data_IF_281767957195
#
_entry.id   IF_281767957195
#
_cell.length_a   1.000
_cell.length_b   1.000
_cell.length_c   1.000
_cell.angle_alpha   90.00
_cell.angle_beta   90.00
_cell.angle_gamma   90.00
#
_symmetry.space_group_name_H-M   'P 1'
#
loop_
_entity.id
_entity.type
_entity.pdbx_description
1 polymer ?
#
# COMPACT_ATOMS: atom_id res chain seq x y z
N UNK A 1 -36.05 62.23 -27.45
CA UNK A 1 -35.68 61.38 -26.83
C UNK A 1 -33.97 61.09 -26.74
N UNK A 2 -33.68 61.12 -25.41
CA UNK A 2 -32.38 60.05 -24.88
C UNK A 2 -32.42 59.03 -25.55
N UNK A 3 -31.95 58.33 -26.36
CA UNK A 3 -31.29 56.84 -26.70
C UNK A 3 -30.56 56.48 -25.79
N UNK A 4 -30.67 55.75 -25.05
CA UNK A 4 -30.25 55.15 -23.85
C UNK A 4 -29.05 54.05 -24.39
N UNK A 5 -28.14 54.04 -25.21
CA UNK A 5 -27.24 52.70 -25.69
C UNK A 5 -26.78 52.02 -24.24
N UNK A 6 -27.60 50.97 -24.13
CA UNK A 6 -26.41 49.94 -23.74
C UNK A 6 -25.24 49.47 -24.09
N UNK A 7 -24.32 50.05 -23.26
CA UNK A 7 -22.75 49.51 -23.62
C UNK A 7 -22.75 48.01 -23.14
N UNK A 8 -21.97 47.26 -23.30
CA UNK A 8 -22.01 45.85 -22.85
C UNK A 8 -20.89 46.54 -22.02
N UNK A 9 -21.09 45.82 -20.74
CA UNK A 9 -20.07 45.73 -18.99
C UNK A 9 -19.29 45.24 -20.32
N UNK A 10 -17.91 45.25 -18.55
CA UNK A 10 -16.48 44.15 -19.41
C UNK A 10 -16.24 43.31 -19.21
N UNK A 11 -17.32 42.67 -18.38
CA UNK A 11 -17.59 41.19 -18.72
C UNK A 11 -18.85 40.46 -19.91
N UNK A 12 -19.32 41.25 -20.43
CA UNK A 12 -20.07 41.00 -21.59
C UNK A 12 -19.45 41.34 -23.03
N UNK A 13 -19.27 40.14 -23.46
CA UNK A 13 -19.01 38.99 -23.28
C UNK A 13 -18.12 38.37 -22.48
N UNK A 14 -18.04 37.66 -21.45
CA UNK A 14 -16.89 37.02 -20.53
C UNK A 14 -15.62 37.13 -21.34
N UNK A 15 -14.51 38.04 -21.04
CA UNK A 15 -13.04 38.09 -21.90
C UNK A 15 -11.89 37.12 -21.24
N UNK A 16 -12.75 36.04 -19.99
CA UNK A 16 -11.85 35.41 -19.69
C UNK A 16 -12.12 34.00 -19.97
N UNK A 17 -11.04 33.42 -20.68
CA UNK A 17 -10.68 32.03 -21.07
C UNK A 17 -11.28 30.79 -20.25
N UNK A 18 -11.05 29.52 -20.93
CA UNK A 18 -10.75 28.06 -19.90
C UNK A 18 -11.55 28.18 -19.04
N UNK A 19 -13.25 28.42 -18.87
CA UNK A 19 -13.78 28.79 -17.18
C UNK A 19 -13.64 29.60 -16.80
N UNK A 20 -12.67 31.04 -16.68
CA UNK A 20 -12.30 31.88 -15.95
C UNK A 20 -13.49 32.81 -15.61
N UNK A 21 -13.56 32.97 -14.89
CA UNK A 21 -14.49 33.91 -13.91
C UNK A 21 -14.49 35.57 -13.92
N UNK A 22 -14.90 35.96 -14.86
CA UNK A 22 -14.61 37.39 -15.11
C UNK A 22 -15.23 38.61 -13.25
N UNK A 23 -14.67 39.07 -12.97
CA UNK A 23 -15.03 40.24 -11.68
C UNK A 23 -14.97 41.66 -12.18
N UNK A 24 -15.89 41.89 -12.00
CA UNK A 24 -15.67 44.04 -12.52
C UNK A 24 -15.64 44.45 -10.91
N UNK A 25 -14.02 45.40 -11.17
CA UNK A 25 -13.89 46.87 -10.09
C UNK A 25 -13.90 47.53 -10.39
N UNK A 26 -15.11 48.01 -9.62
CA UNK A 26 -15.50 49.19 -9.46
C UNK A 26 -14.84 50.26 -8.35
N UNK A 27 -13.81 50.92 -8.90
CA UNK A 27 -13.37 52.25 -8.64
C UNK A 27 -14.45 53.36 -8.48
N UNK A 28 -15.14 53.69 -6.92
CA UNK A 28 -15.40 55.20 -6.63
C UNK A 28 -15.10 55.64 -6.82
N UNK A 29 -14.78 56.41 -8.38
CA UNK A 29 -14.37 58.34 -9.06
C UNK A 29 -15.14 58.61 -9.29
N UNK A 30 -15.12 59.78 -9.46
CA UNK A 30 -16.90 60.59 -9.90
C UNK A 30 -15.81 60.97 -11.09
N UNK A 31 -17.21 60.49 -12.19
CA UNK A 31 -16.88 61.37 -13.64
C UNK A 31 -16.43 60.25 -14.45
N UNK A 32 -15.72 59.17 -13.99
CA UNK A 32 -15.06 58.16 -15.42
C UNK A 32 -15.99 56.90 -16.08
N UNK A 33 -16.29 56.54 -17.42
CA UNK A 33 -17.16 55.47 -17.70
C UNK A 33 -16.26 54.20 -18.31
N UNK A 34 -15.20 53.92 -17.13
CA UNK A 34 -14.20 52.95 -17.38
C UNK A 34 -14.35 51.69 -15.98
N UNK A 35 -15.27 50.75 -15.96
CA UNK A 35 -14.71 49.62 -15.43
C UNK A 35 -13.74 48.58 -15.54
N UNK A 36 -12.74 48.57 -15.14
CA UNK A 36 -11.70 47.61 -15.25
C UNK A 36 -12.56 46.33 -14.52
N UNK A 37 -11.84 45.17 -15.04
CA UNK A 37 -11.76 43.89 -15.17
C UNK A 37 -11.10 42.99 -14.69
N UNK A 38 -10.97 42.11 -13.75
CA UNK A 38 -9.59 40.86 -14.07
C UNK A 38 -10.37 39.28 -13.85
N UNK A 39 -9.58 38.56 -14.51
CA UNK A 39 -10.12 37.20 -14.71
C UNK A 39 -9.42 36.43 -13.04
N UNK A 40 -10.94 35.75 -12.62
CA UNK A 40 -10.32 34.65 -11.38
C UNK A 40 -10.07 33.73 -12.33
N UNK A 41 -8.78 32.76 -12.54
CA UNK A 41 -8.48 31.47 -13.11
C UNK A 41 -8.74 30.29 -12.01
N UNK A 42 -9.16 29.84 -12.87
CA UNK A 42 -9.13 27.73 -12.13
C UNK A 42 -7.74 27.53 -11.93
N UNK A 43 -7.41 26.43 -11.19
CA UNK A 43 -6.18 26.13 -10.40
C UNK A 43 -5.13 25.80 -11.64
N UNK A 44 -5.61 25.46 -12.43
CA UNK A 44 -5.24 24.79 -13.36
C UNK A 44 -4.48 25.59 -14.66
N UNK A 45 -4.86 27.28 -14.78
CA UNK A 45 -4.67 28.19 -15.70
C UNK A 45 -4.33 29.38 -15.08
N UNK A 46 -3.39 30.27 -15.64
CA UNK A 46 -3.17 31.42 -15.37
C UNK A 46 -3.15 32.64 -15.99
N UNK A 47 -2.73 33.53 -15.72
CA UNK A 47 -2.76 34.34 -17.27
C UNK A 47 -3.89 35.74 -16.73
N UNK A 48 -3.40 36.99 -17.32
CA UNK A 48 -4.26 38.07 -17.15
C UNK A 48 -5.85 37.78 -17.70
N UNK A 49 -6.10 36.89 -18.66
CA UNK A 49 -7.53 36.07 -18.96
C UNK A 49 -7.23 34.88 -18.79
N UNK A 50 -6.73 33.83 -18.11
CA UNK A 50 -6.99 32.35 -17.86
C UNK A 50 -6.24 31.61 -19.19
N UNK A 51 -5.30 32.39 -19.69
CA UNK A 51 -5.41 32.07 -21.51
C UNK A 51 -4.17 30.81 -21.35
N UNK A 52 -2.98 30.68 -20.24
CA UNK A 52 -1.94 30.22 -19.81
C UNK A 52 -2.01 29.28 -19.01
N UNK A 53 -1.59 27.77 -19.83
CA UNK A 53 -1.62 26.30 -18.27
C UNK A 53 -0.39 26.83 -17.52
N UNK A 54 -0.39 26.90 -16.76
CA UNK A 54 0.15 26.45 -15.15
C UNK A 54 1.26 25.61 -15.77
N UNK A 55 2.36 25.21 -16.04
CA UNK A 55 3.45 24.27 -16.12
C UNK A 55 3.88 23.77 -14.74
N UNK A 56 3.47 22.57 -13.97
CA UNK A 56 3.43 22.04 -12.51
C UNK A 56 4.92 21.43 -12.73
N UNK A 57 5.57 20.98 -13.83
CA UNK A 57 6.85 20.70 -13.74
C UNK A 57 8.39 21.82 -13.36
N UNK A 58 7.88 23.05 -13.60
CA UNK A 58 8.68 24.10 -13.52
C UNK A 58 8.96 24.02 -11.49
N UNK A 59 7.92 23.59 -10.72
CA UNK A 59 8.39 23.54 -9.59
C UNK A 59 9.52 22.35 -8.83
N UNK A 60 9.59 21.39 -10.16
CA UNK A 60 10.38 19.88 -9.65
C UNK A 60 9.93 19.09 -9.08
N UNK A 61 8.20 18.91 -9.34
CA UNK A 61 7.79 18.12 -8.54
C UNK A 61 8.51 16.37 -8.08
N UNK A 62 8.93 16.14 -9.35
CA UNK A 62 9.74 14.79 -9.49
C UNK A 62 11.00 14.58 -8.65
N UNK A 63 10.87 13.49 -7.65
CA UNK A 63 12.24 13.37 -6.54
C UNK A 63 12.72 12.11 -7.09
N UNK A 64 13.47 11.95 -6.72
CA UNK A 64 15.09 11.10 -7.17
C UNK A 64 15.21 10.75 -8.51
N UNK A 65 15.05 11.87 -9.34
CA UNK A 65 15.65 11.77 -10.74
C UNK A 65 14.46 11.57 -11.66
N UNK A 66 12.85 11.41 -10.99
CA UNK A 66 12.24 11.31 -12.32
C UNK A 66 12.30 12.26 -12.74
N UNK A 67 11.67 12.11 -13.94
CA UNK A 67 11.26 13.27 -15.47
C UNK A 67 10.11 13.68 -15.24
N UNK A 68 9.74 14.82 -15.46
CA UNK A 68 8.32 15.42 -15.41
C UNK A 68 7.95 15.48 -16.71
N UNK A 69 6.21 15.42 -16.75
CA UNK A 69 5.21 15.76 -18.31
C UNK A 69 4.21 16.73 -17.51
N UNK A 70 4.23 17.64 -17.94
CA UNK A 70 3.24 18.66 -18.14
C UNK A 70 1.90 18.12 -18.48
N UNK A 71 1.00 18.48 -17.24
CA UNK A 71 -0.41 17.88 -17.87
C UNK A 71 -1.31 19.14 -17.27
N UNK A 72 -2.82 19.34 -17.83
CA UNK A 72 -3.43 20.04 -17.87
C UNK A 72 -3.77 19.75 -16.09
N UNK A 73 -3.67 20.67 -15.36
CA UNK A 73 -4.06 20.77 -13.74
C UNK A 73 -3.42 19.50 -12.96
N UNK A 74 -2.06 18.94 -13.32
CA UNK A 74 -1.56 17.26 -13.22
C UNK A 74 -0.10 17.89 -13.83
N UNK A 75 0.65 16.70 -13.18
CA UNK A 75 1.88 15.89 -13.42
C UNK A 75 1.86 15.08 -13.30
N UNK A 76 2.54 14.27 -14.32
CA UNK A 76 3.39 13.19 -14.42
C UNK A 76 4.39 12.95 -14.44
N UNK A 77 5.24 12.15 -13.43
CA UNK A 77 6.39 12.00 -13.26
C UNK A 77 7.12 10.28 -14.06
N UNK A 78 7.70 10.27 -14.71
CA UNK A 78 8.23 9.02 -14.93
C UNK A 78 9.35 9.06 -13.91
N UNK A 79 9.25 7.99 -13.06
CA UNK A 79 10.25 7.05 -12.23
C UNK A 79 11.19 6.36 -12.92
N UNK A 80 12.34 6.88 -12.29
CA UNK A 80 13.72 5.67 -12.93
C UNK A 80 13.49 4.36 -11.22
N UNK A 81 13.65 3.13 -11.90
CA UNK A 81 13.70 2.03 -10.89
C UNK A 81 14.58 2.04 -9.82
N UNK A 82 14.78 2.59 -8.33
CA UNK A 82 13.30 1.16 -7.87
C UNK A 82 12.17 2.16 -7.55
N UNK A 83 12.16 3.26 -8.26
CA UNK A 83 11.26 4.99 -7.53
C UNK A 83 9.76 4.56 -7.95
N UNK A 84 8.85 4.88 -7.55
CA UNK A 84 7.11 5.02 -7.24
C UNK A 84 6.48 6.22 -6.93
N UNK A 85 5.18 5.94 -6.67
CA UNK A 85 4.62 7.55 -6.24
C UNK A 85 4.54 8.56 -7.36
N UNK A 86 4.02 9.14 -7.04
CA UNK A 86 3.31 10.36 -8.13
C UNK A 86 4.57 10.94 -8.16
N UNK A 87 5.23 11.31 -7.25
CA UNK A 87 6.40 12.27 -7.12
C UNK A 87 7.48 11.51 -6.89
N UNK A 88 7.70 10.08 -7.58
CA UNK A 88 8.93 9.29 -7.45
C UNK A 88 9.44 9.12 -5.76
N UNK A 89 8.54 9.61 -4.56
CA UNK A 89 9.35 9.66 -3.20
C UNK A 89 9.74 8.69 -2.88
N UNK A 90 8.83 7.59 -3.53
CA UNK A 90 8.98 5.96 -2.67
C UNK A 90 10.20 5.18 -3.06
N UNK A 91 10.67 4.35 -2.49
CA UNK A 91 11.29 3.53 -2.75
C UNK A 91 11.06 2.16 -2.93
N UNK A 92 10.39 1.42 -3.93
CA UNK A 92 9.87 0.11 -4.35
C UNK A 92 10.55 -1.00 -4.17
N UNK A 93 11.02 -1.48 -2.64
CA UNK A 93 12.06 -2.23 -2.12
C UNK A 93 11.30 -3.26 -0.92
N UNK A 94 10.36 -3.00 -0.88
CA UNK A 94 9.43 -3.75 -0.07
C UNK A 94 9.62 -5.18 0.05
N UNK A 95 9.74 -6.22 1.14
CA UNK A 95 9.76 -7.84 1.13
C UNK A 95 8.10 -8.04 0.74
N UNK A 96 7.66 -8.84 -0.50
CA UNK A 96 6.20 -9.06 -0.22
C UNK A 96 6.03 -10.07 0.38
N UNK A 97 6.60 -10.53 0.89
CA UNK A 97 5.96 -11.72 2.36
C UNK A 97 5.85 -13.30 1.75
N UNK A 98 6.84 -13.75 1.06
CA UNK A 98 6.83 -15.02 1.10
C UNK A 98 7.72 -15.96 2.31
N UNK A 99 9.18 -14.73 2.86
CA UNK A 99 9.39 -15.09 4.24
C UNK A 99 8.43 -15.03 5.35
N UNK A 100 8.01 -13.82 5.14
CA UNK A 100 7.04 -13.21 6.46
C UNK A 100 5.13 -14.03 6.21
N UNK A 101 5.10 -15.08 5.65
CA UNK A 101 3.75 -15.75 5.26
C UNK A 101 2.77 -14.88 4.92
N UNK A 102 3.01 -13.69 4.43
CA UNK A 102 1.93 -12.56 3.53
C UNK A 102 1.53 -13.29 2.51
N UNK A 103 2.68 -13.93 1.46
CA UNK A 103 2.07 -14.95 0.07
C UNK A 103 1.82 -16.46 0.56
N UNK A 104 0.45 -16.67 1.10
CA UNK A 104 -0.55 -17.71 1.06
C UNK A 104 0.13 -18.80 0.19
N UNK A 105 0.29 -20.31 1.08
CA UNK A 105 0.77 -21.56 -0.12
C UNK A 105 0.06 -21.45 -1.30
N UNK A 106 -1.20 -21.36 -1.28
CA UNK A 106 -2.35 -21.75 -2.85
C UNK A 106 -1.54 -20.74 -3.46
N UNK A 107 -0.68 -19.68 -3.51
CA UNK A 107 -0.02 -18.69 -4.72
C UNK A 107 1.04 -19.11 -5.00
N UNK A 108 1.45 -20.21 -4.65
CA UNK A 108 2.80 -20.34 -4.92
C UNK A 108 2.87 -22.06 -5.93
N UNK A 109 3.06 -22.22 -7.02
CA UNK A 109 3.05 -23.85 -7.82
C UNK A 109 4.59 -23.53 -8.47
N UNK A 110 4.71 -24.44 -9.03
CA UNK A 110 5.92 -25.19 -9.31
C UNK A 110 5.58 -26.44 -10.37
N UNK A 111 6.48 -26.49 -11.22
CA UNK A 111 6.25 -27.48 -11.94
C UNK A 111 6.13 -29.22 -12.16
N UNK A 112 7.21 -28.91 -10.91
CA UNK A 112 7.34 -30.49 -9.75
C UNK A 112 7.86 -30.30 -8.76
N UNK A 113 8.24 -31.30 -7.77
CA UNK A 113 8.37 -31.86 -6.88
C UNK A 113 9.29 -32.77 -6.25
N UNK A 114 10.64 -32.63 -5.40
CA UNK A 114 11.33 -33.85 -5.14
C UNK A 114 11.03 -34.49 -3.60
N UNK A 115 11.00 -35.56 -4.14
CA UNK A 115 10.71 -36.57 -2.69
C UNK A 115 12.30 -37.14 -2.40
N UNK A 116 12.54 -37.18 -1.49
CA UNK A 116 13.72 -37.97 -0.75
C UNK A 116 13.14 -38.95 0.43
N UNK A 117 14.09 -40.07 0.70
CA UNK A 117 14.27 -40.49 1.75
C UNK A 117 12.80 -41.47 1.55
N UNK A 118 12.75 -42.56 0.60
CA UNK A 118 11.58 -43.10 0.30
C UNK A 118 10.26 -42.70 -0.17
N UNK A 119 10.13 -40.84 0.14
CA UNK A 119 8.97 -40.74 -0.17
C UNK A 119 8.47 -39.90 1.13
N UNK A 120 9.02 -39.51 1.97
CA UNK A 120 9.18 -39.04 3.68
C UNK A 120 9.52 -37.86 3.49
N UNK A 121 10.05 -37.32 2.65
CA UNK A 121 10.69 -36.06 2.69
C UNK A 121 10.07 -35.13 1.12
N UNK A 122 9.20 -34.21 1.19
CA UNK A 122 8.70 -33.10 0.41
C UNK A 122 9.36 -32.06 -0.02
N UNK A 123 9.91 -31.74 -0.96
CA UNK A 123 10.47 -30.44 -1.47
C UNK A 123 9.51 -29.84 -2.11
N UNK A 124 8.14 -29.19 -1.50
CA UNK A 124 7.26 -28.52 -2.47
C UNK A 124 7.88 -27.53 -2.83
N UNK A 125 7.40 -26.17 -3.16
CA UNK A 125 6.97 -24.86 -3.71
C UNK A 125 6.87 -23.84 -2.45
N UNK A 126 5.94 -24.33 -1.84
CA UNK A 126 5.52 -23.70 -0.41
C UNK A 126 6.85 -23.87 0.57
N UNK A 127 7.66 -24.52 0.21
CA UNK A 127 8.78 -24.27 1.40
C UNK A 127 10.06 -23.23 0.62
N UNK A 128 9.65 -22.66 -0.68
CA UNK A 128 10.43 -21.74 -1.12
C UNK A 128 11.17 -20.10 -0.05
N UNK A 129 10.89 -20.42 0.92
CA UNK A 129 10.46 -18.96 1.58
C UNK A 129 12.04 -18.51 1.83
N UNK A 130 12.64 -17.41 1.68
CA UNK A 130 13.64 -16.82 2.33
C UNK A 130 14.11 -17.74 4.04
N UNK A 131 15.31 -18.11 4.64
CA UNK A 131 15.87 -18.24 6.05
C UNK A 131 14.59 -19.03 6.70
N UNK A 132 13.50 -19.92 5.87
CA UNK A 132 12.70 -21.24 6.37
C UNK A 132 14.18 -22.07 7.12
N UNK A 133 13.97 -22.77 8.11
CA UNK A 133 14.21 -23.86 9.12
C UNK A 133 13.87 -24.99 8.73
N UNK A 134 14.76 -25.83 9.68
CA UNK A 134 14.42 -27.47 9.37
C UNK A 134 14.80 -28.08 8.34
N UNK A 135 14.72 -29.70 8.43
CA UNK A 135 15.51 -30.70 7.45
C UNK A 135 15.16 -30.54 6.26
N UNK A 136 13.84 -29.96 5.99
CA UNK A 136 13.25 -30.29 4.24
C UNK A 136 12.58 -28.49 4.56
N UNK A 137 13.61 -27.67 3.71
CA UNK A 137 13.12 -25.96 4.22
C UNK A 137 13.33 -25.46 2.88
N UNK A 138 12.89 -26.19 1.81
CA UNK A 138 13.22 -25.34 0.61
C UNK A 138 12.61 -25.88 -0.81
N UNK A 139 12.32 -25.30 -1.93
CA UNK A 139 11.73 -26.22 -2.93
C UNK A 139 12.84 -26.66 -3.76
N UNK A 140 12.53 -28.06 -4.07
CA UNK A 140 13.45 -28.44 -4.95
C UNK A 140 12.74 -29.33 -6.50
N UNK A 141 13.22 -28.93 -7.70
CA UNK A 141 12.10 -29.75 -8.47
C UNK A 141 12.60 -30.97 -8.55
N UNK A 142 11.56 -32.58 -8.90
CA UNK A 142 11.92 -33.79 -9.55
C UNK A 142 13.14 -33.94 -10.53
N UNK A 143 14.05 -34.56 -10.15
CA UNK A 143 15.15 -35.05 -10.89
C UNK A 143 15.35 -35.11 -12.39
N UNK A 144 14.18 -35.57 -12.78
CA UNK A 144 13.76 -35.88 -13.85
C UNK A 144 12.88 -34.76 -14.85
N UNK A 145 12.88 -33.21 -14.25
CA UNK A 145 12.01 -32.05 -14.67
C UNK A 145 13.85 -31.23 -15.28
N UNK A 146 13.51 -31.28 -16.69
CA UNK A 146 14.31 -30.82 -17.23
C UNK A 146 14.16 -29.06 -17.25
N UNK A 147 12.83 -28.35 -17.28
CA UNK A 147 13.12 -27.21 -17.24
C UNK A 147 11.98 -26.83 -16.17
N UNK A 148 12.38 -27.07 -14.84
CA UNK A 148 11.87 -26.67 -13.95
C UNK A 148 11.85 -25.34 -13.85
N UNK A 149 10.56 -25.11 -13.16
CA UNK A 149 10.08 -23.35 -12.98
C UNK A 149 9.37 -23.52 -11.61
N UNK A 150 8.98 -22.22 -10.44
CA UNK A 150 8.23 -21.64 -9.65
C UNK A 150 7.44 -20.93 -10.19
N UNK A 151 6.59 -20.21 -9.80
CA UNK A 151 5.60 -19.12 -9.95
C UNK A 151 4.84 -18.49 -8.89
N UNK A 152 4.38 -17.24 -8.48
CA UNK A 152 3.79 -16.75 -7.65
C UNK A 152 2.80 -16.14 -8.16
N UNK A 153 1.73 -16.48 -7.82
CA UNK A 153 0.56 -15.56 -7.86
C UNK A 153 0.51 -14.25 -7.56
N UNK A 154 -0.07 -13.04 -7.85
CA UNK A 154 -0.39 -11.62 -6.81
C UNK A 154 -2.06 -11.81 -6.76
N UNK A 155 -3.00 -11.89 -5.58
CA UNK A 155 -4.34 -10.78 -5.81
C UNK A 155 -4.08 -9.63 -5.64
N UNK A 156 -4.15 -8.67 -6.98
CA UNK A 156 -4.08 -7.21 -7.30
C UNK A 156 -4.51 -7.27 -8.66
N UNK A 157 -6.12 -6.96 -8.53
CA UNK A 157 -6.53 -6.47 -9.96
C UNK A 157 -6.75 -5.03 -9.48
N UNK A 158 -5.39 -4.07 -9.76
CA UNK A 158 -5.02 -2.60 -10.15
C UNK A 158 -5.40 -2.37 -11.33
N UNK A 159 -6.17 -1.63 -12.16
CA UNK A 159 -6.44 -1.03 -13.73
C UNK A 159 -4.77 -0.46 -14.14
N UNK A 160 -3.96 -1.52 -14.54
CA UNK A 160 -3.17 -1.12 -15.83
C UNK A 160 -3.27 -2.85 -16.62
N UNK A 161 -3.17 -2.69 -17.75
CA UNK A 161 -2.92 -3.67 -18.58
C UNK A 161 -1.70 -4.77 -18.55
N UNK A 162 -1.50 -5.62 -17.46
CA UNK A 162 -0.96 -6.57 -18.03
C UNK A 162 -1.16 -7.53 -16.31
N UNK A 163 -1.58 -8.90 -16.99
CA UNK A 163 -2.31 -9.15 -16.60
C UNK A 163 -1.32 -10.13 -15.47
N UNK A 164 -2.04 -10.39 -14.25
CA UNK A 164 -1.17 -11.15 -13.50
C UNK A 164 0.33 -11.48 -13.10
N UNK A 165 0.86 -10.65 -11.98
CA UNK A 165 2.52 -10.70 -12.33
C UNK A 165 2.92 -12.02 -11.59
N UNK A 166 2.87 -12.44 -13.19
CA UNK A 166 3.65 -13.77 -12.72
C UNK A 166 4.87 -13.94 -13.03
N UNK A 167 5.56 -13.69 -11.70
CA UNK A 167 7.00 -14.15 -11.95
C UNK A 167 7.98 -15.22 -12.06
N UNK A 168 7.48 -16.04 -13.56
CA UNK A 168 7.74 -17.53 -13.62
C UNK A 168 9.97 -17.34 -13.27
N UNK A 169 10.29 -17.63 -12.15
CA UNK A 169 11.53 -18.05 -12.59
C UNK A 169 12.00 -19.56 -13.29
N UNK A 170 11.77 -19.43 -14.37
CA UNK A 170 12.23 -20.47 -14.98
C UNK A 170 13.92 -20.81 -15.33
N UNK A 171 14.48 -21.99 -14.92
CA UNK A 171 15.79 -22.50 -15.17
C UNK A 171 16.15 -22.51 -17.00
N UNK A 172 16.18 -21.94 -17.53
CA UNK A 172 16.68 -22.19 -18.62
C UNK A 172 18.21 -21.25 -19.02
N UNK A 173 18.70 -21.95 -19.97
CA UNK A 173 20.05 -21.66 -20.76
C UNK A 173 20.52 -20.11 -21.36
N UNK A 174 19.59 -19.54 -21.76
CA UNK A 174 19.84 -18.15 -21.89
C UNK A 174 19.27 -16.94 -21.42
N UNK A 175 18.68 -17.31 -19.98
CA UNK A 175 18.68 -16.03 -18.69
C UNK A 175 18.99 -16.85 -17.64
N UNK A 176 20.98 -17.08 -17.09
CA UNK A 176 20.84 -17.87 -16.49
C UNK A 176 20.70 -18.15 -15.07
N UNK A 177 20.30 -19.30 -14.56
CA UNK A 177 20.19 -19.67 -13.63
C UNK A 177 20.64 -21.63 -13.39
N UNK A 178 22.08 -21.29 -13.45
CA UNK A 178 23.08 -22.75 -13.93
C UNK A 178 22.60 -23.48 -12.24
N UNK A 179 22.16 -24.79 -12.13
CA UNK A 179 22.70 -25.62 -10.71
C UNK A 179 23.18 -26.48 -10.79
N UNK A 180 24.50 -26.12 -10.17
CA UNK A 180 25.65 -27.48 -9.99
C UNK A 180 25.57 -28.67 -9.65
N UNK A 181 24.39 -28.93 -8.84
CA UNK A 181 24.56 -30.55 -8.15
C UNK A 181 22.51 -30.55 -7.71
N UNK A 182 22.05 -30.09 -8.25
CA UNK A 182 20.51 -29.92 -8.18
C UNK A 182 20.11 -28.24 -7.56
N UNK A 183 18.47 -28.49 -8.60
CA UNK A 183 18.12 -27.00 -8.39
C UNK A 183 17.17 -26.84 -7.40
N UNK A 184 17.99 -25.71 -6.27
CA UNK A 184 17.26 -25.65 -4.96
C UNK A 184 17.69 -24.42 -4.33
N UNK A 185 15.76 -24.09 -4.08
CA UNK A 185 15.70 -22.41 -3.73
C UNK A 185 14.92 -22.22 -2.35
N UNK A 186 15.47 -21.10 -2.25
CA UNK A 186 14.60 -20.30 -1.20
C UNK A 186 14.56 -18.48 -1.52
N UNK A 187 13.42 -17.91 -1.74
CA UNK A 187 13.41 -16.94 -2.46
C UNK A 187 12.66 -15.85 -1.41
N UNK A 188 13.03 -14.50 -1.44
CA UNK A 188 11.88 -13.60 -0.79
C UNK A 188 11.67 -12.64 -2.08
N UNK A 189 10.61 -12.45 -2.65
CA UNK A 189 9.84 -11.16 -3.62
C UNK A 189 10.20 -9.76 -2.79
N UNK A 190 10.56 -9.12 -3.93
CA UNK A 190 11.10 -7.54 -3.27
C UNK A 190 10.18 -6.76 -4.54
N UNK A 191 8.85 -5.83 -3.60
CA UNK A 191 8.31 -4.80 -4.70
C UNK A 191 7.38 -3.78 -4.12
N UNK A 192 6.27 -3.47 -4.24
CA UNK A 192 5.31 -2.55 -3.66
C UNK A 192 4.14 -2.56 -4.82
N UNK A 193 2.94 -1.89 -4.44
CA UNK A 193 2.46 -1.73 -5.39
C UNK A 193 2.41 -0.62 -6.04
N UNK A 194 2.12 -0.21 -7.23
CA UNK A 194 2.31 0.50 -8.24
C UNK A 194 1.33 1.97 -7.93
N UNK A 195 0.53 1.76 -7.17
CA UNK A 195 -0.06 2.93 -7.02
C UNK A 195 -0.05 3.60 -5.24
N UNK A 196 1.41 2.99 -5.02
CA UNK A 196 2.02 3.26 -3.65
C UNK A 196 1.25 3.03 -2.38
N UNK A 197 0.30 2.05 -2.06
CA UNK A 197 -0.57 2.37 -0.96
C UNK A 197 -0.64 1.01 -0.36
N UNK A 198 0.84 0.66 0.06
CA UNK A 198 1.11 -0.62 0.56
C UNK A 198 2.17 0.08 1.69
N UNK A 199 2.06 0.97 1.84
CA UNK A 199 3.51 1.66 3.05
C UNK A 199 3.32 1.41 4.14
N UNK A 200 4.36 1.84 5.47
CA UNK A 200 4.14 1.46 6.75
C UNK A 200 3.04 2.67 7.42
N UNK A 201 2.23 2.82 8.42
CA UNK A 201 1.38 3.99 8.29
C UNK A 201 2.38 4.88 9.60
N UNK A 202 3.31 4.46 10.20
CA UNK A 202 4.05 4.67 11.03
C UNK A 202 3.71 4.88 12.05
N UNK A 203 3.41 3.46 12.54
CA UNK A 203 3.31 2.73 13.91
C UNK A 203 4.97 2.52 14.79
N UNK A 204 5.88 2.05 13.75
CA UNK A 204 7.12 1.95 13.86
C UNK A 204 8.12 3.52 14.14
N UNK A 205 7.49 4.28 13.44
CA UNK A 205 8.18 5.86 13.15
C UNK A 205 7.70 6.83 14.14
N UNK A 206 6.66 6.08 15.30
CA UNK A 206 6.16 6.96 16.49
C UNK A 206 5.19 8.80 15.85
N UNK A 207 4.93 8.26 14.37
CA UNK A 207 3.98 9.38 14.18
C UNK A 207 2.68 9.19 14.03
N UNK A 208 2.09 8.13 15.10
CA UNK A 208 0.76 7.85 15.89
C UNK A 208 1.40 8.12 17.48
N UNK A 209 0.65 9.10 18.21
CA UNK A 209 0.86 9.16 19.81
C UNK A 209 0.96 7.85 20.86
N UNK A 210 1.99 7.29 21.41
CA UNK A 210 2.23 6.19 22.39
C UNK A 210 1.95 6.80 23.84
N UNK A 211 0.21 6.48 24.10
CA UNK A 211 0.23 6.90 25.29
C UNK A 211 -0.49 5.45 26.24
N UNK A 212 0.39 4.52 25.97
CA UNK A 212 -0.03 3.03 26.03
C UNK A 212 1.34 2.09 26.04
N UNK A 213 2.34 2.08 25.64
CA UNK A 213 3.22 1.61 25.17
C UNK A 213 4.72 1.54 26.19
N UNK A 214 4.13 0.97 27.09
CA UNK A 214 5.35 0.99 28.26
C UNK A 214 6.71 -0.19 28.17
N UNK A 215 6.32 -0.93 26.75
CA UNK A 215 7.40 -1.92 26.73
C UNK A 215 7.67 -2.06 25.03
N UNK A 216 8.51 -2.52 24.27
CA UNK A 216 8.66 -2.89 22.59
C UNK A 216 7.41 -3.23 22.35
N UNK A 217 6.31 -3.91 23.23
CA UNK A 217 5.42 -4.50 22.87
C UNK A 217 4.17 -4.21 23.64
N UNK A 218 3.12 -4.31 22.96
CA UNK A 218 1.37 -4.55 23.47
C UNK A 218 1.55 -5.75 23.96
N UNK A 219 0.96 -5.81 25.00
CA UNK A 219 0.69 -6.60 26.19
C UNK A 219 -1.11 -6.80 26.92
N UNK A 220 -2.11 -7.27 26.72
CA UNK A 220 -2.88 -7.12 27.39
C UNK A 220 -2.99 -7.47 28.68
N UNK A 221 -3.66 -6.73 29.09
CA UNK A 221 -3.94 -7.05 31.24
C UNK A 221 -4.77 -7.89 31.11
N UNK A 222 -5.62 -8.63 30.10
CA UNK A 222 -6.87 -9.96 30.58
C UNK A 222 -5.99 -10.96 29.30
N UNK A 223 -6.10 -11.93 29.43
CA UNK A 223 -6.21 -13.28 28.54
C UNK A 223 -7.12 -13.63 28.06
N UNK A 224 -8.49 -12.43 27.74
CA UNK A 224 -9.77 -13.46 27.11
C UNK A 224 -9.80 -12.81 25.63
N UNK A 225 -10.73 -13.08 25.39
CA UNK A 225 -11.41 -12.69 23.85
C UNK A 225 -11.84 -11.34 23.62
N UNK A 226 -12.25 -10.62 24.75
CA UNK A 226 -12.59 -9.36 24.89
C UNK A 226 -11.27 -8.12 24.60
N UNK A 227 -10.13 -9.07 24.83
CA UNK A 227 -8.65 -7.37 24.73
C UNK A 227 -8.91 -6.92 23.08
N UNK A 228 -8.21 -5.62 23.12
CA UNK A 228 -8.43 -4.99 22.30
C UNK A 228 -6.71 -4.06 21.86
N UNK A 229 -6.69 -3.88 20.97
CA UNK A 229 -5.51 -2.83 20.77
C UNK A 229 -6.52 -1.32 19.53
N UNK A 230 -6.77 -0.44 19.76
CA UNK A 230 -7.06 0.30 18.90
C UNK A 230 -5.74 1.37 18.34
N UNK A 231 -5.97 1.71 17.03
CA UNK A 231 -4.90 3.10 16.76
C UNK A 231 -6.17 4.08 15.99
N UNK A 232 -5.51 4.91 16.48
CA UNK A 232 -6.88 6.32 15.26
C UNK A 232 -5.26 6.96 14.44
N UNK A 233 -5.79 6.81 13.70
CA UNK A 233 -5.24 7.50 12.82
C UNK A 233 -4.93 8.65 12.21
N UNK A 234 -5.74 9.59 12.84
CA UNK A 234 -6.04 10.65 12.91
C UNK A 234 -6.48 11.26 11.37
N UNK A 235 -6.80 10.72 10.59
CA UNK A 235 -8.05 11.29 9.58
C UNK A 235 -8.64 10.02 8.66
N UNK A 236 -8.98 9.34 7.86
CA UNK A 236 -9.69 8.69 7.38
C UNK A 236 -8.53 8.45 6.25
N UNK A 237 -8.20 6.96 6.51
CA UNK A 237 -7.15 6.50 5.40
C UNK A 237 -7.28 4.88 4.62
N UNK A 238 -7.20 4.76 3.57
CA UNK A 238 -6.95 3.67 3.48
C UNK A 238 -6.10 2.69 3.48
N UNK A 239 -6.19 1.71 3.98
CA UNK A 239 -5.64 0.45 4.90
C UNK A 239 -6.03 -1.23 3.94
N UNK A 240 -4.13 -1.44 3.63
CA UNK A 240 -4.56 -2.37 2.36
C UNK A 240 -3.98 -3.56 3.09
N UNK A 241 -3.55 -3.63 4.31
CA UNK A 241 -3.09 -4.86 5.33
C UNK A 241 -2.40 -4.11 7.04
N UNK A 242 -1.81 -5.28 7.09
CA UNK A 242 -1.25 -5.11 8.50
C UNK A 242 -0.16 -6.39 8.86
N UNK A 243 0.75 -5.73 9.08
CA UNK A 243 2.08 -6.48 9.93
C UNK A 243 1.68 -7.24 11.08
N UNK A 244 2.15 -8.00 11.99
CA UNK A 244 1.96 -8.26 13.20
C UNK A 244 3.23 -9.25 13.77
N UNK A 245 3.34 -9.46 15.05
CA UNK A 245 4.66 -9.92 15.19
C UNK A 245 4.56 -9.95 16.65
N UNK A 246 5.24 -10.56 17.50
CA UNK A 246 5.29 -10.83 18.56
C UNK A 246 6.13 -10.43 19.96
N UNK A 247 6.53 -11.04 20.80
CA UNK A 247 7.70 -10.37 21.51
C UNK A 247 8.13 -11.52 22.43
N UNK A 248 9.47 -11.24 23.20
CA UNK A 248 10.20 -12.19 24.18
C UNK A 248 9.87 -11.05 25.19
N UNK A 249 9.46 -11.80 26.46
CA UNK A 249 9.29 -10.88 27.85
C UNK A 249 9.76 -11.45 29.06
N UNK A 250 10.83 -11.07 29.58
CA UNK A 250 11.63 -12.25 30.43
C UNK A 250 12.26 -13.55 30.34
N UNK A 251 12.44 -13.94 29.11
CA UNK A 251 12.62 -14.98 28.41
C UNK A 251 11.72 -15.93 27.84
N UNK A 252 10.06 -15.63 27.89
CA UNK A 252 9.00 -16.66 27.54
C UNK A 252 8.72 -15.50 26.55
N UNK A 253 8.30 -16.36 25.33
CA UNK A 253 8.00 -16.16 23.84
C UNK A 253 6.26 -16.01 23.89
N UNK A 254 5.51 -14.57 23.35
CA UNK A 254 4.37 -14.29 23.36
C UNK A 254 3.80 -13.79 22.28
N UNK A 255 3.07 -14.27 21.57
CA UNK A 255 2.36 -14.11 20.56
C UNK A 255 0.87 -14.41 20.50
N UNK A 256 0.24 -13.98 19.64
CA UNK A 256 -1.08 -13.61 18.69
C UNK A 256 -1.16 -14.89 17.78
N UNK A 257 -1.95 -16.19 17.71
CA UNK A 257 -1.77 -16.72 16.89
C UNK A 257 -3.11 -16.74 15.54
N UNK A 258 -4.06 -16.21 16.64
CA UNK A 258 -5.20 -15.55 15.48
C UNK A 258 -6.03 -14.23 16.04
N UNK A 259 -6.51 -13.43 14.86
CA UNK A 259 -7.04 -12.69 15.36
C UNK A 259 -7.82 -11.92 14.74
N UNK A 260 -9.06 -11.03 14.96
CA UNK A 260 -10.23 -10.23 14.29
C UNK A 260 -9.68 -8.56 14.16
N UNK A 261 -10.50 -8.48 12.89
CA UNK A 261 -10.16 -6.89 12.86
C UNK A 261 -11.02 -6.39 12.73
N UNK A 262 -11.64 -4.89 13.40
CA UNK A 262 -12.48 -4.17 13.44
C UNK A 262 -12.27 -2.61 13.08
N UNK A 263 -13.20 -1.79 12.34
CA UNK A 263 -12.96 -1.09 11.92
C UNK A 263 -13.94 0.48 12.01
N UNK A 264 -13.90 1.80 12.42
CA UNK A 264 -14.43 2.91 12.48
C UNK A 264 -14.14 4.04 11.75
N UNK A 265 -15.41 5.11 11.42
CA UNK A 265 -15.11 6.01 10.77
C UNK A 265 -15.32 7.44 12.24
N UNK A 266 -15.67 6.40 13.36
CA UNK A 266 -15.96 7.63 14.58
C UNK A 266 -15.93 7.33 15.65
N UNK A 267 -15.31 5.80 15.84
CA UNK A 267 -14.54 5.69 17.03
C UNK A 267 -15.84 5.36 18.13
N UNK A 268 -17.07 5.16 17.34
CA UNK A 268 -18.15 4.80 18.59
C UNK A 268 -18.84 3.25 17.73
N UNK A 269 -19.13 3.82 16.26
CA UNK A 269 -19.52 2.55 15.68
C UNK A 269 -18.62 1.71 14.78
N UNK A 270 -18.82 0.50 15.35
CA UNK A 270 -17.59 -0.53 14.82
C UNK A 270 -18.28 -1.79 13.83
N UNK A 271 -17.19 -1.62 12.75
CA UNK A 271 -17.80 -3.20 11.98
C UNK A 271 -16.49 -3.90 12.08
N UNK A 272 -16.99 -5.48 11.81
CA UNK A 272 -15.97 -6.35 12.13
C UNK A 272 -15.51 -6.70 10.32
N UNK A 273 -14.33 -6.96 9.87
CA UNK A 273 -13.57 -7.26 8.48
C UNK A 273 -14.51 -8.76 8.51
N UNK A 274 -14.73 -8.97 7.31
CA UNK A 274 -15.70 -10.05 6.81
C UNK A 274 -14.67 -10.79 5.36
N UNK A 275 -15.07 -12.11 5.73
CA UNK A 275 -14.58 -13.12 4.68
C UNK A 275 -15.52 -12.82 3.52
N UNK A 276 -14.93 -13.76 2.67
CA UNK A 276 -15.72 -13.66 0.99
C UNK A 276 -17.58 -14.80 1.23
N UNK A 277 -17.34 -15.29 2.70
CA UNK A 277 -18.66 -15.73 3.04
C UNK A 277 -19.56 -14.77 4.09
N UNK A 278 -19.25 -13.53 4.03
CA UNK A 278 -19.58 -12.64 5.16
C UNK A 278 -19.61 -12.87 6.84
N UNK A 279 -18.92 -13.87 6.88
CA UNK A 279 -18.73 -14.43 8.20
C UNK A 279 -17.45 -13.30 8.32
N UNK A 280 -17.66 -13.21 10.05
CA UNK A 280 -15.75 -12.78 10.55
C UNK A 280 -14.87 -13.06 10.37
N UNK A 281 -14.03 -12.15 9.55
CA UNK A 281 -13.06 -12.88 9.21
C UNK A 281 -11.63 -12.97 10.61
N UNK A 282 -11.67 -14.36 10.29
CA UNK A 282 -10.40 -14.50 11.34
C UNK A 282 -9.12 -14.70 10.52
N UNK A 283 -7.98 -13.64 10.91
CA UNK A 283 -6.71 -13.41 10.70
C UNK A 283 -5.94 -14.64 11.09
N UNK A 284 -4.92 -15.34 9.99
CA UNK A 284 -3.59 -15.79 10.80
C UNK A 284 -2.70 -15.32 11.56
N UNK A 285 -2.06 -15.38 12.70
CA UNK A 285 -1.13 -14.20 13.45
C UNK A 285 -0.13 -15.57 13.06
N UNK A 286 0.39 -15.04 14.41
CA UNK A 286 1.87 -15.58 14.57
C UNK A 286 2.20 -16.69 14.84
N UNK A 287 3.97 -17.27 14.55
CA UNK A 287 3.75 -18.89 14.72
C UNK A 287 4.80 -18.84 15.91
N UNK A 288 5.96 -17.50 15.56
CA UNK A 288 7.00 -17.43 16.77
C UNK A 288 6.83 -16.00 16.94
N UNK A 289 7.75 -15.49 18.05
CA UNK A 289 7.53 -13.88 18.06
C UNK A 289 8.58 -12.94 17.83
N UNK A 290 9.32 -13.44 16.75
CA UNK A 290 10.81 -12.82 15.52
C UNK A 290 9.94 -12.18 14.21
N UNK A 291 9.25 -13.35 13.99
CA UNK A 291 8.92 -13.75 12.37
C UNK A 291 7.86 -12.45 12.43
N UNK A 292 7.90 -11.75 11.33
CA UNK A 292 6.72 -10.69 10.92
C UNK A 292 5.73 -11.41 10.52
N UNK A 293 4.22 -11.10 10.35
CA UNK A 293 3.24 -11.53 9.51
C UNK A 293 2.84 -10.99 8.93
N UNK A 294 2.96 -10.63 7.61
CA UNK A 294 1.79 -9.71 7.14
C UNK A 294 0.76 -10.15 6.45
N UNK A 295 -0.58 -9.34 7.28
CA UNK A 295 -1.83 -9.89 6.56
C UNK A 295 -2.44 -8.92 5.98
N UNK A 296 -3.15 -8.99 4.24
CA UNK A 296 -3.86 -8.45 3.41
C UNK A 296 -5.20 -8.31 4.18
N UNK A 297 -5.47 -6.84 3.45
CA UNK A 297 -7.08 -6.67 3.26
C UNK A 297 -7.88 -6.41 1.93
N UNK A 298 -8.68 -7.82 2.03
CA UNK A 298 -9.35 -8.19 0.36
C UNK A 298 -10.74 -7.81 1.15
N UNK A 299 -11.88 -6.95 0.53
CA UNK A 299 -11.53 -5.69 -0.07
C UNK A 299 -10.33 -4.88 1.25
N UNK A 300 -9.70 -3.61 0.52
CA UNK A 300 -9.18 -2.85 1.33
C UNK A 300 -10.06 -1.88 2.02
N UNK A 301 -9.68 -1.63 3.53
CA UNK A 301 -10.37 -1.12 4.37
C UNK A 301 -10.48 0.69 4.09
N UNK A 302 -11.46 1.30 4.25
CA UNK A 302 -11.55 2.95 4.57
C UNK A 302 -11.90 3.35 5.63
N UNK A 303 -10.84 3.59 6.61
CA UNK A 303 -11.71 4.08 8.07
C UNK A 303 -10.92 5.14 8.89
N UNK A 304 -10.97 5.66 9.62
CA UNK A 304 -9.71 6.46 11.06
C UNK A 304 -9.77 5.82 11.46
N UNK A 305 -10.31 4.35 12.48
CA UNK A 305 -10.28 3.96 13.86
C UNK A 305 -10.16 2.86 13.26
N UNK A 306 -9.01 1.76 13.69
CA UNK A 306 -8.69 0.26 13.49
C UNK A 306 -8.63 -0.44 14.83
N UNK A 307 -9.52 -1.72 15.43
CA UNK A 307 -8.71 -2.47 16.71
C UNK A 307 -8.67 -4.17 16.09
N UNK A 308 -7.53 -4.00 16.86
CA UNK A 308 -6.87 -5.72 16.15
C UNK A 308 -7.74 -6.47 17.79
N UNK A 309 -8.09 -7.61 17.65
CA UNK A 309 -8.91 -8.26 18.81
C UNK A 309 -7.83 -9.78 18.61
N UNK A 310 -7.24 -9.67 19.29
CA UNK A 310 -6.99 -11.42 19.62
C UNK A 310 -7.92 -12.28 19.61
N UNK A 311 -7.81 -13.37 18.97
CA UNK A 311 -8.61 -14.29 19.12
C UNK A 311 -7.90 -15.84 19.82
N UNK A 312 -6.98 -15.84 19.76
CA UNK A 312 -6.07 -16.99 19.64
C UNK A 312 -4.82 -16.85 20.16
N UNK A 313 -4.09 -17.12 20.94
CA UNK A 313 -2.68 -16.57 21.44
C UNK A 313 -1.96 -18.00 22.10
N UNK A 314 -0.57 -17.81 21.77
CA UNK A 314 0.72 -18.55 22.89
C UNK A 314 1.47 -17.49 24.06
N UNK A 315 1.25 -18.49 25.00
CA UNK A 315 1.53 -17.52 26.47
C UNK A 315 0.49 -16.22 26.86
N UNK A 316 0.92 -14.96 26.74
CA UNK A 316 0.12 -14.08 26.70
C UNK A 316 -0.46 -13.28 25.39
N UNK A 317 -1.41 -12.53 25.57
CA UNK A 317 -1.69 -11.65 24.28
C UNK A 317 -0.65 -11.02 24.24
N UNK A 318 0.68 -10.35 23.51
CA UNK A 318 1.58 -9.63 23.32
C UNK A 318 1.50 -9.78 21.40
N UNK A 319 1.55 -8.11 21.13
CA UNK A 319 1.46 -7.82 19.65
C UNK A 319 2.78 -6.49 19.92
N UNK A 320 3.54 -6.65 18.70
CA UNK A 320 3.75 -5.74 17.70
C UNK A 320 2.96 -5.50 16.68
N UNK A 321 2.66 -4.15 16.04
CA UNK A 321 2.42 -4.28 15.29
C UNK A 321 2.58 -3.04 14.04
N UNK A 322 2.18 -2.72 13.04
CA UNK A 322 2.42 -2.33 11.95
C UNK A 322 1.09 -2.27 10.94
N UNK A 323 0.83 -1.29 10.44
CA UNK A 323 -0.59 -0.75 9.50
C UNK A 323 -0.08 -0.63 7.98
N UNK A 324 -0.39 -0.83 7.37
CA UNK A 324 0.21 -0.48 5.63
C UNK A 324 -1.20 0.07 5.17
N UNK A 325 -0.75 0.90 3.99
CA UNK A 325 -1.96 1.80 3.47
C UNK A 325 -1.61 3.01 2.50
N UNK A 326 -2.19 4.39 2.60
CA UNK A 326 -1.54 5.64 2.22
C UNK A 326 -3.21 6.79 2.80
N UNK A 327 -2.42 7.83 3.04
CA UNK A 327 -3.70 8.85 2.79
C UNK A 327 -4.14 8.87 1.17
N UNK A 328 -5.78 9.03 1.28
CA UNK A 328 -6.02 9.28 0.08
C UNK A 328 -6.75 11.17 -0.16
#
# INVERSE_FOLDING_TARGET
>A
MIVRVCVPGPCSPNPCLNDGQCEVVSEKRRGDVFSHYYCVCPPEVTGEHCETNINECQVKPCQNGGTCSDLNGDFYCTCPSPYVGKSCQQRCTSRLGLEAGGISEAHIRASSVRYTFMGLQRWGPELARLNLKGLVNAWSPAPHDREPWIQVWFSGAGRLGYSEFVKLLKFHQNRSVVCRRGCTLRLELIGCELNGCSEPMGLRSRLISDSQISTNAWTAAGTDQNQWIQVDLGASKKLTGIITQGAKDFGHIQFVTAFKVSYSQNGRDWSLVKDQRGQDKIFAGNTDNNVHKKNRFEPALFCRFIRVLPWDWHGRITLRLELLGCSQ
#
